data_IF_421295802412
#
_entry.id   IF_421295802412
#
_cell.length_a   1.000
_cell.length_b   1.000
_cell.length_c   1.000
_cell.angle_alpha   90.00
_cell.angle_beta   90.00
_cell.angle_gamma   90.00
#
_symmetry.space_group_name_H-M   'P 1'
#
loop_
_entity.id
_entity.type
_entity.pdbx_description
1 polymer ?
#
# COMPACT_ATOMS: atom_id res chain seq x y z
N UNK A 1 -6.36 40.66 -14.72
CA UNK A 1 -6.08 40.98 -13.75
C UNK A 1 -4.78 42.22 -13.85
N UNK A 2 -4.52 43.29 -13.17
CA UNK A 2 -2.95 43.64 -13.13
C UNK A 2 -1.79 43.28 -12.72
N UNK A 3 -0.52 43.26 -13.02
CA UNK A 3 0.29 42.75 -12.67
C UNK A 3 0.40 42.93 -10.84
N UNK A 4 0.02 44.66 -10.85
CA UNK A 4 0.13 45.17 -9.33
C UNK A 4 -0.74 44.43 -8.23
N UNK A 5 -1.99 43.97 -8.83
CA UNK A 5 -2.70 43.59 -8.03
C UNK A 5 -2.71 41.85 -7.35
N UNK A 6 -1.94 41.36 -8.56
CA UNK A 6 -0.87 40.18 -8.26
C UNK A 6 -0.09 40.35 -7.49
N UNK A 7 1.04 40.98 -7.34
CA UNK A 7 1.46 41.36 -6.62
C UNK A 7 1.34 42.14 -4.85
N UNK A 8 0.22 42.63 -4.95
CA UNK A 8 -0.38 43.06 -3.87
C UNK A 8 -1.06 41.77 -2.63
N UNK A 9 -1.85 40.58 -4.05
CA UNK A 9 -2.08 39.51 -3.05
C UNK A 9 -1.00 38.54 -2.82
N UNK A 10 0.19 38.61 -3.56
CA UNK A 10 1.75 37.58 -2.70
C UNK A 10 2.17 38.20 -1.95
N UNK A 11 1.92 39.25 -1.73
CA UNK A 11 2.60 40.33 -0.67
C UNK A 11 1.52 40.35 0.81
N UNK A 12 0.42 39.67 0.81
CA UNK A 12 -0.43 39.69 2.02
C UNK A 12 -1.07 40.98 1.96
N UNK A 13 -0.81 41.99 1.23
CA UNK A 13 -1.34 43.04 1.67
C UNK A 13 -3.25 43.16 0.97
N UNK A 14 -3.50 42.42 0.08
CA UNK A 14 -5.08 42.83 -0.34
C UNK A 14 -5.57 41.27 -0.18
N UNK A 15 -6.77 40.83 0.69
CA UNK A 15 -7.39 39.67 0.55
C UNK A 15 -8.33 40.32 -1.18
N UNK A 16 -7.58 39.04 -1.91
CA UNK A 16 -8.72 39.31 -3.25
C UNK A 16 -10.69 38.40 -2.44
N UNK A 17 -11.48 38.70 -3.63
CA UNK A 17 -12.96 37.70 -3.73
C UNK A 17 -12.03 37.00 -4.31
N UNK A 18 -13.17 35.74 -4.06
CA UNK A 18 -13.39 34.40 -5.34
C UNK A 18 -13.19 34.76 -6.36
N UNK A 19 -14.35 35.78 -7.14
CA UNK A 19 -13.98 36.02 -8.45
C UNK A 19 -13.24 36.47 -8.69
N UNK A 20 -12.33 37.26 -8.22
CA UNK A 20 -11.03 38.16 -8.62
C UNK A 20 -9.76 36.95 -8.29
N UNK A 21 -10.02 36.33 -7.65
CA UNK A 21 -9.17 34.73 -7.29
C UNK A 21 -9.66 33.67 -8.82
N UNK A 22 -10.42 33.50 -8.99
CA UNK A 22 -10.84 32.99 -10.28
C UNK A 22 -10.19 33.46 -11.52
N UNK A 23 -9.73 34.77 -11.74
CA UNK A 23 -9.55 35.83 -13.13
C UNK A 23 -8.20 35.36 -13.09
N UNK A 24 -7.80 35.38 -11.77
CA UNK A 24 -6.31 35.36 -11.49
C UNK A 24 -5.67 33.45 -12.38
N UNK A 25 -6.87 32.55 -11.64
CA UNK A 25 -6.36 31.28 -11.93
C UNK A 25 -7.40 30.67 -13.67
N UNK A 26 -7.72 31.91 -14.28
CA UNK A 26 -8.21 31.93 -15.64
C UNK A 26 -7.00 31.69 -16.29
N UNK A 27 -5.63 32.03 -16.06
CA UNK A 27 -4.66 32.33 -16.57
C UNK A 27 -3.57 30.95 -16.76
N UNK A 28 -3.98 30.21 -15.88
CA UNK A 28 -2.77 28.63 -14.89
C UNK A 28 -3.91 28.18 -15.34
N UNK A 29 -2.83 26.79 -15.80
CA UNK A 29 -3.47 25.75 -16.11
C UNK A 29 -4.25 24.80 -14.58
N UNK A 30 -4.70 25.48 -13.85
CA UNK A 30 -5.18 25.02 -12.92
C UNK A 30 -7.15 25.48 -12.44
N UNK A 31 -7.50 24.73 -11.62
CA UNK A 31 -9.23 25.41 -11.26
C UNK A 31 -8.60 25.75 -10.10
N UNK A 32 -10.04 26.49 -9.53
CA UNK A 32 -10.28 26.82 -8.32
C UNK A 32 -10.20 25.72 -7.02
N UNK A 33 -10.65 24.92 -7.72
CA UNK A 33 -11.08 23.69 -6.42
C UNK A 33 -9.14 23.00 -6.10
N UNK A 34 -8.38 22.91 -7.33
CA UNK A 34 -7.50 22.34 -7.40
C UNK A 34 -6.31 23.84 -6.78
N UNK A 35 -6.89 24.94 -6.58
CA UNK A 35 -5.93 25.81 -5.75
C UNK A 35 -5.92 25.58 -4.25
N UNK A 36 -7.05 25.47 -4.18
CA UNK A 36 -7.67 25.42 -2.29
C UNK A 36 -7.18 23.90 -2.43
N UNK A 37 -7.07 23.14 -3.11
CA UNK A 37 -6.64 21.71 -2.67
C UNK A 37 -4.62 21.55 -2.41
N UNK A 38 -4.19 22.08 -3.11
CA UNK A 38 -3.04 22.39 -2.21
C UNK A 38 -1.94 21.94 -1.92
N UNK A 39 -2.71 22.20 -0.33
CA UNK A 39 -2.06 22.40 0.81
C UNK A 39 -2.68 21.19 1.40
N UNK A 40 -3.38 20.27 0.72
CA UNK A 40 -3.89 18.78 1.23
C UNK A 40 -2.91 17.76 0.53
N UNK A 41 -1.78 18.25 0.16
CA UNK A 41 -0.66 17.76 -0.24
C UNK A 41 0.37 17.99 1.53
N UNK A 42 -0.40 17.25 2.69
CA UNK A 42 -0.13 17.05 3.79
C UNK A 42 1.22 16.04 2.88
N UNK A 43 2.29 15.97 3.94
CA UNK A 43 3.60 15.64 3.53
C UNK A 43 3.15 14.12 3.86
N UNK A 44 3.40 13.29 2.16
CA UNK A 44 2.57 11.59 2.68
C UNK A 44 3.95 11.07 3.22
N UNK A 45 3.08 10.42 4.60
CA UNK A 45 4.27 10.06 5.57
C UNK A 45 4.87 8.67 4.59
N UNK A 46 5.79 8.87 5.06
CA UNK A 46 7.24 8.15 4.23
C UNK A 46 7.66 6.49 5.06
N UNK A 47 7.59 7.09 6.59
CA UNK A 47 8.30 6.09 7.83
C UNK A 47 7.01 6.08 8.58
N UNK A 48 7.00 4.42 8.39
CA UNK A 48 5.60 3.35 8.76
C UNK A 48 6.19 2.88 9.97
N UNK A 49 6.12 2.97 11.65
CA UNK A 49 6.42 2.34 12.77
C UNK A 49 5.89 1.00 12.72
N UNK A 50 5.80 -0.21 13.29
CA UNK A 50 5.66 -1.73 13.33
C UNK A 50 3.93 -1.35 13.80
N UNK A 51 3.78 -0.71 15.02
CA UNK A 51 2.80 -0.21 15.90
C UNK A 51 2.10 0.79 14.51
N UNK A 52 2.35 1.41 13.59
CA UNK A 52 1.18 1.90 12.54
C UNK A 52 0.93 1.12 11.48
N UNK A 53 1.45 -0.35 11.38
CA UNK A 53 0.86 -1.33 10.44
C UNK A 53 -0.47 -1.53 10.55
N UNK A 54 -1.35 -2.02 9.54
CA UNK A 54 -2.62 -2.84 9.87
C UNK A 54 -2.78 -3.92 9.57
N UNK A 55 -3.02 -4.84 10.88
CA UNK A 55 -3.02 -6.12 10.52
C UNK A 55 -4.89 -6.25 10.46
N UNK A 56 -4.63 -6.95 9.24
CA UNK A 56 -5.90 -7.52 8.31
C UNK A 56 -6.01 -8.64 8.55
N UNK A 57 -5.13 -9.69 9.33
CA UNK A 57 -5.15 -10.99 9.40
C UNK A 57 -6.11 -11.08 10.47
N UNK A 58 -5.86 -12.94 10.74
CA UNK A 58 -6.33 -12.77 12.12
C UNK A 58 -5.22 -13.23 13.35
N UNK A 59 -6.25 -14.14 14.31
CA UNK A 59 -4.98 -14.57 15.41
C UNK A 59 -3.67 -15.84 14.70
N UNK A 60 -4.01 -16.50 13.52
CA UNK A 60 -2.97 -17.64 13.61
C UNK A 60 -2.22 -17.11 12.56
N UNK A 61 -2.55 -16.18 11.08
CA UNK A 61 -2.25 -15.33 10.17
C UNK A 61 -2.49 -14.06 10.73
N UNK A 62 -1.23 -13.47 10.80
CA UNK A 62 -0.96 -11.63 10.85
C UNK A 62 -0.55 -11.37 8.99
N UNK A 63 -1.38 -10.01 9.22
CA UNK A 63 -1.01 -9.55 8.15
C UNK A 63 -0.95 -8.23 8.04
N UNK A 64 0.47 -7.46 8.19
CA UNK A 64 0.59 -6.37 8.90
C UNK A 64 0.93 -5.33 7.37
N UNK A 65 0.07 -4.46 7.11
CA UNK A 65 -0.44 -3.57 6.11
C UNK A 65 0.51 -2.62 5.83
N UNK A 66 1.73 -2.11 5.12
CA UNK A 66 2.25 -1.01 4.99
C UNK A 66 1.36 -0.46 4.76
N UNK A 67 1.64 1.00 5.12
CA UNK A 67 0.38 2.25 4.27
C UNK A 67 -0.92 2.28 4.19
N UNK A 68 -1.62 1.65 4.90
CA UNK A 68 -3.10 0.93 5.14
C UNK A 68 -4.16 2.17 4.37
N UNK A 69 -3.36 3.73 4.99
CA UNK A 69 -4.25 4.91 5.13
C UNK A 69 -3.53 5.72 3.40
N UNK A 70 -2.61 5.17 2.62
CA UNK A 70 -1.98 6.02 1.82
C UNK A 70 -2.98 5.76 0.88
N UNK A 71 -3.68 6.97 0.02
CA UNK A 71 -4.04 7.00 -0.79
C UNK A 71 -4.06 6.53 -2.04
N UNK A 72 -4.70 5.77 -3.38
CA UNK A 72 -3.86 5.87 -4.59
C UNK A 72 -2.69 4.73 -4.82
N UNK A 73 -2.61 3.49 -3.43
CA UNK A 73 -1.63 2.37 -3.87
C UNK A 73 -1.22 2.04 -4.98
N UNK A 74 -0.22 1.69 -5.63
CA UNK A 74 -0.33 1.02 -6.85
C UNK A 74 -0.05 -0.48 -6.59
N UNK A 75 0.48 -0.87 -4.77
CA UNK A 75 1.35 -1.78 -4.82
C UNK A 75 0.65 -1.87 -3.19
N UNK A 76 0.89 -3.24 -2.70
CA UNK A 76 0.40 -3.59 -1.16
C UNK A 76 1.78 -4.16 -0.86
N UNK A 77 2.41 -3.92 0.34
CA UNK A 77 3.11 -4.39 0.72
C UNK A 77 3.13 -4.78 2.42
N UNK A 78 3.44 -6.06 2.64
CA UNK A 78 2.88 -6.88 4.27
C UNK A 78 4.36 -7.08 4.56
N UNK A 79 3.74 -7.25 5.73
CA UNK A 79 4.62 -8.37 6.82
C UNK A 79 4.06 -9.56 7.31
N UNK A 80 4.01 -10.40 6.89
CA UNK A 80 3.11 -11.65 7.03
C UNK A 80 3.80 -12.58 8.34
N UNK A 81 2.77 -13.38 8.89
CA UNK A 81 3.67 -14.14 9.99
C UNK A 81 2.35 -15.03 10.57
N UNK A 82 2.97 -16.37 9.73
CA UNK A 82 2.11 -17.68 10.32
C UNK A 82 2.95 -18.24 11.23
N UNK A 83 1.32 -18.36 12.08
CA UNK A 83 1.82 -19.50 13.23
C UNK A 83 2.05 -20.55 13.03
N UNK A 84 3.13 -21.93 13.77
CA UNK A 84 2.88 -23.17 13.90
C UNK A 84 1.34 -23.88 13.15
N UNK A 85 1.53 -24.26 12.14
CA UNK A 85 0.39 -25.68 11.61
C UNK A 85 -0.84 -24.22 10.97
N UNK A 86 -1.02 -22.70 10.73
CA UNK A 86 -1.53 -21.80 10.58
C UNK A 86 -1.31 -22.00 9.13
N UNK A 87 -2.36 -21.73 8.30
CA UNK A 87 -2.62 -21.58 6.76
C UNK A 87 -3.78 -20.50 6.51
N UNK A 88 -3.98 -20.30 5.05
CA UNK A 88 -4.57 -19.27 4.24
C UNK A 88 -6.21 -19.97 4.35
N UNK A 89 -6.41 -20.71 5.31
CA UNK A 89 -7.74 -21.80 5.29
C UNK A 89 -7.53 -23.11 3.88
N UNK A 90 -9.19 -23.40 4.20
CA UNK A 90 -8.99 -24.64 3.44
C UNK A 90 -8.65 -24.76 1.90
N UNK A 91 -9.12 -23.48 1.34
CA UNK A 91 -9.82 -23.30 0.03
C UNK A 91 -8.26 -22.51 -0.59
N UNK A 92 -8.04 -22.88 -1.63
CA UNK A 92 -7.05 -22.32 -2.15
C UNK A 92 -7.27 -20.66 -2.94
N UNK A 93 -6.27 -19.34 -2.50
CA UNK A 93 -6.17 -18.38 -2.88
C UNK A 93 -6.49 -17.72 -4.50
N UNK A 94 -7.03 -16.87 -4.99
CA UNK A 94 -6.94 -17.07 -6.61
C UNK A 94 -7.32 -14.58 -6.12
N UNK A 95 -6.84 -14.10 -7.19
CA UNK A 95 -7.21 -12.83 -7.56
C UNK A 95 -6.19 -12.29 -8.54
N UNK A 96 -6.88 -11.34 -9.00
CA UNK A 96 -6.32 -10.03 -10.37
C UNK A 96 -4.78 -9.75 -9.96
N UNK A 97 -4.33 -10.08 -9.86
CA UNK A 97 -2.60 -9.67 -10.43
C UNK A 97 -1.30 -10.62 -10.13
N UNK A 98 0.00 -10.04 -9.57
CA UNK A 98 0.90 -10.41 -9.50
C UNK A 98 1.36 -10.45 -7.56
N UNK A 99 2.10 -11.60 -7.46
CA UNK A 99 2.42 -11.91 -5.85
C UNK A 99 3.73 -12.19 -6.39
N UNK A 100 4.82 -11.37 -4.98
CA UNK A 100 5.90 -12.40 -4.71
C UNK A 100 6.25 -12.06 -3.54
N UNK A 101 7.07 -12.69 -2.84
CA UNK A 101 7.63 -12.37 -1.39
C UNK A 101 8.98 -12.85 -1.17
N UNK A 102 9.25 -12.81 0.03
CA UNK A 102 11.07 -13.47 0.45
C UNK A 102 10.29 -13.66 1.89
N UNK A 103 10.44 -15.21 2.26
CA UNK A 103 10.64 -15.54 3.47
C UNK A 103 11.75 -15.03 4.23
N UNK A 104 11.47 -14.24 5.39
CA UNK A 104 12.45 -13.50 6.45
C UNK A 104 12.61 -14.86 7.69
N UNK A 105 12.08 -15.27 8.22
CA UNK A 105 12.37 -15.88 9.32
C UNK A 105 11.22 -17.75 9.01
N UNK A 106 11.73 -18.84 9.80
CA UNK A 106 10.92 -19.96 9.85
C UNK A 106 11.14 -20.31 8.33
N UNK A 107 10.00 -21.54 8.22
CA UNK A 107 9.97 -21.96 6.48
C UNK A 107 7.80 -22.29 6.31
N UNK A 108 7.87 -21.96 5.02
CA UNK A 108 6.67 -21.97 4.35
C UNK A 108 6.23 -23.03 3.54
N UNK A 109 5.50 -23.67 3.89
CA UNK A 109 4.49 -24.84 2.42
C UNK A 109 4.20 -23.66 1.63
N UNK A 110 4.78 -23.52 0.03
CA UNK A 110 4.18 -23.20 -0.83
C UNK A 110 3.48 -23.35 -1.48
N UNK A 111 1.98 -23.54 -2.13
CA UNK A 111 1.70 -24.54 -3.14
C UNK A 111 1.24 -23.30 -4.41
N UNK A 112 1.34 -23.33 -5.60
CA UNK A 112 1.00 -22.49 -6.55
C UNK A 112 0.48 -23.40 -7.78
N UNK A 113 -1.02 -23.80 -7.70
CA UNK A 113 -0.92 -24.43 -9.38
C UNK A 113 -0.47 -26.34 -8.82
N UNK A 114 0.30 -26.17 -9.05
CA UNK A 114 0.51 -28.00 -9.21
C UNK A 114 1.83 -28.18 -8.97
N UNK A 115 2.61 -26.98 -8.24
CA UNK A 115 3.57 -27.47 -7.72
C UNK A 115 3.68 -26.99 -6.26
N UNK A 116 4.35 -27.65 -5.78
CA UNK A 116 4.16 -27.76 -4.07
C UNK A 116 5.87 -27.29 -3.43
N UNK A 117 6.47 -26.27 -2.99
CA UNK A 117 8.06 -26.18 -2.35
C UNK A 117 7.70 -25.62 -0.50
N UNK A 118 8.94 -26.42 -0.14
CA UNK A 118 9.06 -25.49 1.00
C UNK A 118 9.59 -24.49 1.18
N UNK A 119 9.98 -23.56 1.32
CA UNK A 119 11.09 -21.93 1.41
C UNK A 119 11.03 -22.16 2.78
N UNK A 120 12.63 -21.71 2.84
CA UNK A 120 13.33 -21.45 3.81
C UNK A 120 13.73 -19.93 4.28
N UNK A 121 14.44 -19.44 5.10
CA UNK A 121 14.45 -18.04 5.03
C UNK A 121 15.60 -17.57 3.87
N UNK A 122 15.60 -16.62 3.17
CA UNK A 122 16.35 -16.63 1.98
C UNK A 122 15.43 -16.70 0.79
N UNK A 123 14.73 -17.78 0.36
CA UNK A 123 13.70 -18.14 -0.94
C UNK A 123 12.73 -16.80 -0.70
N UNK A 124 12.38 -17.28 -1.88
CA UNK A 124 11.41 -16.19 -2.35
C UNK A 124 10.59 -16.91 -3.30
N UNK A 125 9.12 -16.37 -3.48
CA UNK A 125 8.46 -16.69 -4.47
C UNK A 125 7.84 -15.45 -6.08
N UNK A 126 7.45 -15.67 -6.83
CA UNK A 126 6.66 -14.54 -8.13
C UNK A 126 5.89 -15.82 -8.54
N UNK A 127 4.95 -15.28 -8.73
CA UNK A 127 3.54 -15.69 -9.54
C UNK A 127 2.44 -14.69 -9.73
N UNK A 128 1.68 -15.24 -10.95
CA UNK A 128 0.48 -14.69 -11.35
C UNK A 128 -0.60 -15.13 -10.27
N UNK A 129 -0.84 -13.78 -9.42
CA UNK A 129 -2.45 -14.21 -8.15
C UNK A 129 -3.31 -14.80 -8.79
N UNK A 130 -3.27 -14.68 -9.99
CA UNK A 130 -4.78 -15.54 -10.53
C UNK A 130 -4.26 -17.30 -10.85
N UNK A 131 -3.24 -17.38 -10.14
CA UNK A 131 -2.96 -18.78 -10.06
C UNK A 131 -3.49 -19.28 -9.21
N UNK A 132 -4.17 -20.55 -8.83
CA UNK A 132 -4.44 -21.05 -7.28
C UNK A 132 -3.45 -21.01 -6.67
N UNK A 133 -3.20 -20.29 -4.89
CA UNK A 133 -2.35 -20.53 -4.33
C UNK A 133 -2.72 -20.78 -3.21
N UNK A 134 -1.33 -21.45 -2.24
CA UNK A 134 -1.90 -21.54 -0.78
C UNK A 134 -0.73 -21.30 0.07
N UNK A 135 -1.11 -20.53 1.47
CA UNK A 135 0.46 -20.65 2.33
C UNK A 135 0.02 -21.57 3.73
N UNK A 136 1.29 -22.44 3.82
CA UNK A 136 0.96 -23.53 4.57
C UNK A 136 2.36 -23.07 6.10
N UNK A 137 1.96 -23.08 7.37
CA UNK A 137 3.46 -23.39 8.38
C UNK A 137 2.92 -24.08 8.61
N UNK A 138 3.75 -25.57 7.91
CA UNK A 138 4.08 -26.70 8.59
C UNK A 138 5.16 -26.84 9.49
N UNK A 139 5.60 -25.97 10.13
CA UNK A 139 6.61 -26.21 10.88
C UNK A 139 6.60 -26.02 12.51
N UNK A 140 7.28 -26.01 13.45
CA UNK A 140 6.90 -25.66 14.70
C UNK A 140 6.99 -24.44 15.37
N UNK A 141 7.95 -23.69 14.40
CA UNK A 141 8.12 -22.03 15.09
C UNK A 141 7.32 -21.13 14.06
N UNK A 142 7.31 -19.94 14.78
CA UNK A 142 6.55 -18.75 13.74
C UNK A 142 7.73 -18.60 12.33
N UNK A 143 6.42 -18.81 11.37
CA UNK A 143 7.18 -18.23 9.88
C UNK A 143 6.99 -16.55 9.34
N UNK A 144 7.87 -15.94 8.86
CA UNK A 144 7.80 -14.57 9.08
C UNK A 144 8.33 -14.38 7.28
N UNK A 145 7.07 -13.42 6.95
CA UNK A 145 7.48 -13.38 5.01
C UNK A 145 7.44 -11.64 4.98
N UNK A 146 7.78 -11.32 3.99
CA UNK A 146 7.81 -9.60 2.83
C UNK A 146 7.13 -10.28 1.96
N UNK A 147 6.03 -9.86 1.33
CA UNK A 147 5.67 -9.91 0.22
C UNK A 147 5.09 -8.78 -0.32
N UNK A 148 4.57 -8.67 -1.59
CA UNK A 148 4.04 -7.15 -2.44
C UNK A 148 3.06 -8.20 -3.18
N UNK A 149 2.25 -7.17 -3.48
CA UNK A 149 1.17 -7.45 -4.59
C UNK A 149 0.93 -6.41 -5.12
N UNK A 150 0.51 -6.53 -6.53
CA UNK A 150 -0.08 -5.61 -7.36
C UNK A 150 -1.36 -5.96 -8.45
N UNK A 151 -2.23 -5.59 -8.72
CA UNK A 151 -2.53 -4.20 -8.09
C UNK A 151 -3.17 -4.53 -6.79
N UNK A 152 -3.13 -3.31 -5.95
CA UNK A 152 -3.24 -3.77 -4.50
C UNK A 152 -4.45 -4.73 -3.94
N UNK A 153 -4.70 -5.47 -3.40
CA UNK A 153 -5.31 -6.20 -2.54
C UNK A 153 -5.56 -5.28 -1.21
N UNK A 154 -6.98 -4.96 -0.53
CA UNK A 154 -7.08 -4.50 0.82
C UNK A 154 -6.98 -2.91 0.61
#
# INVERSE_FOLDING_TARGET
VTNGTISLIEQNRVSPSVSSLKKVLDGVPMSLAEFFTLDLQTNAQVFYAREELTDIGDRDVSLRLVAAKHPNRAMTIMHERYRPQADTGADMLSHKGEEGGVVVAGSIELTVGGQVRILNPGDAYYFASSVPHRFRNVGGEVCEIVSASTPPTF
#
